data_IF_733569056901
#
_entry.id   IF_733569056901
#
_cell.length_a   1.000
_cell.length_b   1.000
_cell.length_c   1.000
_cell.angle_alpha   90.00
_cell.angle_beta   90.00
_cell.angle_gamma   90.00
#
_symmetry.space_group_name_H-M   'P 1'
#
loop_
_entity.id
_entity.type
_entity.pdbx_description
1 polymer ?
#
# COMPACT_ATOMS: atom_id res chain seq x y z
N UNK A 1 -51.69 -19.50 19.18
CA UNK A 1 -50.71 -19.05 18.77
C UNK A 1 -49.36 -19.19 19.25
N UNK A 2 -48.56 -20.20 18.74
CA UNK A 2 -47.16 -20.47 18.68
C UNK A 2 -45.90 -18.99 19.22
N UNK A 3 -45.92 -19.00 20.44
CA UNK A 3 -44.93 -18.17 21.46
C UNK A 3 -43.76 -17.77 20.04
N UNK A 4 -43.31 -16.41 19.80
CA UNK A 4 -42.33 -16.06 19.39
C UNK A 4 -40.91 -16.51 20.08
N UNK A 5 -40.20 -17.31 19.40
CA UNK A 5 -38.84 -17.62 19.62
C UNK A 5 -37.91 -16.26 20.10
N UNK A 6 -36.95 -16.27 21.03
CA UNK A 6 -36.35 -15.14 21.15
C UNK A 6 -35.48 -15.40 20.01
N UNK A 7 -35.13 -14.90 18.86
CA UNK A 7 -33.92 -14.91 18.16
C UNK A 7 -32.40 -13.90 18.37
N UNK A 8 -31.77 -15.29 19.88
CA UNK A 8 -30.09 -15.07 20.15
C UNK A 8 -29.40 -13.90 18.98
N UNK A 9 -29.33 -12.80 19.58
CA UNK A 9 -27.99 -11.66 18.46
C UNK A 9 -26.83 -13.11 18.06
N UNK A 10 -26.56 -13.45 18.94
CA UNK A 10 -25.54 -14.36 18.90
C UNK A 10 -25.63 -15.69 17.56
N UNK A 11 -26.65 -15.62 17.12
CA UNK A 11 -27.02 -16.92 15.89
C UNK A 11 -26.95 -16.21 14.49
N UNK A 12 -26.61 -15.17 14.48
CA UNK A 12 -26.61 -14.47 13.06
C UNK A 12 -24.89 -14.30 12.70
N UNK A 13 -24.25 -14.57 11.62
CA UNK A 13 -22.89 -14.81 11.06
C UNK A 13 -22.42 -12.76 10.83
N UNK A 14 -21.23 -12.48 11.06
CA UNK A 14 -20.74 -11.92 10.95
C UNK A 14 -20.22 -12.15 9.43
N UNK A 15 -20.70 -10.42 8.19
CA UNK A 15 -20.10 -10.45 7.24
C UNK A 15 -18.47 -11.38 7.21
N UNK A 16 -18.04 -11.79 5.97
CA UNK A 16 -16.69 -11.75 5.23
C UNK A 16 -16.65 -10.78 4.37
N UNK A 17 -15.12 -10.53 4.78
CA UNK A 17 -14.33 -10.18 3.11
C UNK A 17 -13.48 -10.80 2.40
N UNK A 18 -13.84 -11.90 1.27
CA UNK A 18 -12.92 -12.75 0.55
C UNK A 18 -11.74 -12.27 0.56
N UNK A 19 -10.80 -10.73 0.20
CA UNK A 19 -9.72 -10.42 -0.07
C UNK A 19 -9.11 -10.04 1.40
N UNK A 20 -9.58 -10.26 2.62
CA UNK A 20 -9.07 -9.53 3.59
C UNK A 20 -8.48 -10.91 4.34
N UNK A 21 -7.29 -10.63 4.97
CA UNK A 21 -6.60 -12.03 5.16
C UNK A 21 -6.48 -11.56 7.26
N UNK A 22 -7.11 -12.33 7.45
CA UNK A 22 -7.58 -12.25 8.92
C UNK A 22 -8.08 -10.90 9.18
N UNK A 23 -8.08 -9.70 9.91
CA UNK A 23 -9.27 -8.32 10.27
C UNK A 23 -8.23 -7.59 9.15
N UNK A 24 -7.23 -7.38 8.41
CA UNK A 24 -6.88 -6.74 7.61
C UNK A 24 -7.12 -7.32 5.50
N UNK A 25 -7.38 -5.08 5.10
CA UNK A 25 -7.76 -5.82 3.81
C UNK A 25 -6.60 -4.92 3.40
N UNK A 26 -5.42 -5.41 2.35
CA UNK A 26 -4.36 -4.93 1.64
C UNK A 26 -5.42 -4.45 0.20
N UNK A 27 -4.87 -2.68 0.51
CA UNK A 27 -5.65 -2.24 -1.17
C UNK A 27 -4.49 -2.57 -2.30
N UNK A 28 -4.39 -4.07 -2.24
CA UNK A 28 -3.56 -4.31 -3.77
C UNK A 28 -4.24 -4.87 -4.59
N UNK A 29 -4.93 -3.93 -5.68
CA UNK A 29 -5.74 -4.57 -6.59
C UNK A 29 -5.08 -5.80 -7.69
N UNK A 30 -5.75 -7.12 -7.33
CA UNK A 30 -5.44 -8.20 -7.79
C UNK A 30 -5.66 -8.43 -9.49
N UNK A 31 -5.08 -8.21 -10.39
CA UNK A 31 -5.45 -8.07 -11.97
C UNK A 31 -6.68 -9.03 -12.23
N UNK A 32 -7.03 -10.12 -11.81
CA UNK A 32 -8.58 -10.32 -12.23
C UNK A 32 -9.44 -10.63 -11.35
N UNK A 33 -9.06 -9.16 -10.31
CA UNK A 33 -10.26 -8.69 -9.14
C UNK A 33 -10.98 -8.10 -9.61
N UNK A 34 -12.61 -7.76 -9.94
CA UNK A 34 -13.23 -6.75 -10.07
C UNK A 34 -13.51 -5.52 -8.68
N UNK A 35 -13.17 -6.06 -7.53
CA UNK A 35 -14.09 -5.85 -6.14
C UNK A 35 -13.63 -6.44 -5.00
N UNK A 36 -13.83 -5.77 -3.89
CA UNK A 36 -13.71 -6.79 -2.56
C UNK A 36 -15.29 -7.41 -2.71
N UNK A 37 -15.64 -9.07 -2.31
CA UNK A 37 -16.67 -9.35 -2.19
C UNK A 37 -16.92 -9.59 -1.02
N UNK A 38 -17.96 -8.92 -0.34
CA UNK A 38 -18.50 -9.60 0.97
C UNK A 38 -19.63 -10.28 1.13
N UNK A 39 -19.66 -11.54 1.81
CA UNK A 39 -20.24 -12.93 1.45
C UNK A 39 -21.47 -12.49 3.55
N UNK A 40 -22.16 -12.89 3.51
CA UNK A 40 -23.08 -13.37 4.50
C UNK A 40 -23.66 -14.70 4.27
N UNK A 41 -22.94 -15.46 5.39
CA UNK A 41 -23.68 -16.88 5.47
C UNK A 41 -24.75 -17.04 5.03
N UNK A 42 -25.69 -17.98 4.77
CA UNK A 42 -27.14 -18.23 5.27
C UNK A 42 -27.63 -17.89 7.24
N UNK A 43 -28.28 -17.42 7.44
CA UNK A 43 -29.12 -17.02 8.80
C UNK A 43 -30.40 -17.72 9.03
N UNK A 44 -30.36 -18.06 10.23
CA UNK A 44 -31.65 -19.21 10.56
C UNK A 44 -32.93 -18.85 10.43
N UNK A 45 -33.42 -17.30 10.37
CA UNK A 45 -34.59 -16.66 9.56
C UNK A 45 -34.31 -16.17 8.17
N UNK A 46 -32.92 -16.27 7.64
CA UNK A 46 -33.52 -15.86 6.21
C UNK A 46 -34.69 -16.56 5.45
N UNK A 47 -35.04 -15.38 4.58
CA UNK A 47 -36.06 -16.18 3.92
C UNK A 47 -36.25 -15.17 2.41
N UNK A 48 -36.56 -15.84 1.23
CA UNK A 48 -36.61 -15.19 0.07
C UNK A 48 -37.68 -13.73 0.04
N UNK A 49 -37.60 -13.10 -0.95
CA UNK A 49 -37.62 -11.63 -0.38
C UNK A 49 -37.79 -10.34 0.93
N UNK A 50 -37.30 -11.29 1.63
CA UNK A 50 -36.38 -10.48 2.84
C UNK A 50 -35.60 -9.51 2.81
N UNK A 51 -35.42 -8.35 2.94
CA UNK A 51 -34.89 -6.89 2.39
C UNK A 51 -33.37 -6.78 3.35
N UNK A 52 -32.68 -6.82 2.33
CA UNK A 52 -31.10 -7.31 3.01
C UNK A 52 -30.44 -5.43 2.56
N UNK A 53 -29.43 -4.91 3.68
CA UNK A 53 -28.85 -3.88 3.10
C UNK A 53 -27.71 -4.20 3.49
N UNK A 54 -26.71 -3.38 3.10
CA UNK A 54 -25.15 -3.52 3.43
C UNK A 54 -24.79 -1.71 3.03
N UNK A 55 -24.08 -1.32 4.18
CA UNK A 55 -23.40 0.14 4.38
C UNK A 55 -22.22 -0.79 4.11
N UNK A 56 -20.90 -0.02 4.05
CA UNK A 56 -19.63 0.17 4.50
C UNK A 56 -19.17 1.74 4.59
N UNK A 57 -18.43 1.29 5.66
CA UNK A 57 -18.36 3.06 6.10
C UNK A 57 -16.69 2.92 6.39
N UNK A 58 -16.03 4.06 6.23
CA UNK A 58 -14.36 4.02 6.24
C UNK A 58 -13.71 5.49 6.16
N UNK A 59 -12.63 5.71 6.00
CA UNK A 59 -11.91 7.63 6.13
C UNK A 59 -10.93 7.19 4.63
N UNK A 60 -11.31 8.16 4.14
CA UNK A 60 -10.32 8.46 3.05
C UNK A 60 -9.20 8.97 3.38
N UNK A 61 -8.18 8.87 2.25
CA UNK A 61 -6.91 9.72 2.90
C UNK A 61 -6.73 10.97 2.84
N UNK A 62 -7.99 12.12 2.21
CA UNK A 62 -8.06 13.21 2.81
C UNK A 62 -8.79 13.53 4.02
N UNK A 63 -8.65 12.65 4.83
CA UNK A 63 -9.76 12.29 5.89
C UNK A 63 -11.17 12.32 6.09
N UNK A 64 -11.41 12.89 4.93
CA UNK A 64 -13.19 12.81 4.55
C UNK A 64 -14.33 11.18 4.84
N UNK A 65 -15.30 11.15 5.31
CA UNK A 65 -15.67 9.65 5.64
C UNK A 65 -16.08 9.33 4.05
N UNK A 66 -15.93 7.96 4.01
CA UNK A 66 -16.52 6.81 2.66
C UNK A 66 -17.44 6.69 3.75
N UNK A 67 -18.88 7.13 3.42
CA UNK A 67 -20.47 6.09 3.48
C UNK A 67 -20.82 5.48 1.68
N UNK A 68 -20.28 4.11 2.14
CA UNK A 68 -20.94 3.38 0.78
C UNK A 68 -22.57 3.05 0.89
N UNK A 69 -23.55 3.01 -0.03
CA UNK A 69 -25.09 2.39 0.35
C UNK A 69 -24.49 1.19 -0.74
N UNK A 70 -23.97 -0.28 -0.05
CA UNK A 70 -23.60 -0.77 -0.99
C UNK A 70 -24.71 -2.10 -1.56
N UNK A 71 -25.95 -2.17 -0.98
CA UNK A 71 -27.30 -2.73 -1.33
C UNK A 71 -28.10 -2.05 -0.40
N UNK A 72 -29.35 -1.62 -0.91
CA UNK A 72 -30.10 -0.70 -0.09
C UNK A 72 -31.71 -1.83 -0.24
N UNK A 73 -32.01 -2.27 0.49
CA UNK A 73 -33.30 -2.68 0.93
C UNK A 73 -33.46 -4.12 0.05
N UNK A 74 -32.66 -4.44 -0.37
CA UNK A 74 -32.84 -5.49 -1.68
C UNK A 74 -33.30 -6.99 -1.45
N UNK A 75 -34.46 -7.13 -2.06
CA UNK A 75 -34.83 -8.52 -1.68
C UNK A 75 -34.01 -9.96 -1.60
N UNK A 76 -33.55 -10.71 -0.56
CA UNK A 76 -33.18 -11.85 -0.91
C UNK A 76 -33.47 -12.79 -2.19
N UNK A 77 -32.72 -13.43 -3.01
CA UNK A 77 -33.30 -13.97 -4.74
C UNK A 77 -33.57 -15.39 -3.31
N UNK A 78 -33.59 -16.01 -4.58
CA UNK A 78 -33.75 -17.81 -4.28
C UNK A 78 -32.13 -18.36 -4.06
N UNK A 79 -31.24 -18.00 -5.08
CA UNK A 79 -30.07 -18.73 -4.95
C UNK A 79 -29.28 -17.95 -3.73
N UNK A 80 -29.88 -16.54 -3.52
CA UNK A 80 -28.74 -16.39 -2.00
C UNK A 80 -30.33 -16.52 -0.78
N UNK A 81 -31.03 -17.28 -0.92
CA UNK A 81 -31.11 -17.78 -0.02
C UNK A 81 -30.68 -19.27 0.47
N UNK A 82 -30.34 -20.07 -0.84
CA UNK A 82 -29.89 -21.44 -0.98
C UNK A 82 -28.14 -21.87 -0.61
N UNK A 83 -27.55 -20.39 -0.99
CA UNK A 83 -25.80 -20.56 -1.39
C UNK A 83 -25.46 -19.03 0.11
N UNK A 84 -26.12 -18.22 0.33
CA UNK A 84 -25.79 -16.95 1.33
C UNK A 84 -26.03 -15.84 0.73
N UNK A 85 -25.50 -14.63 0.93
CA UNK A 85 -26.24 -13.09 0.32
C UNK A 85 -24.42 -13.02 0.12
N UNK A 86 -24.14 -12.40 -1.04
CA UNK A 86 -23.04 -11.70 -1.17
C UNK A 86 -23.22 -10.70 -2.21
N UNK A 87 -21.87 -9.54 -2.11
CA UNK A 87 -22.30 -8.32 -3.14
C UNK A 87 -20.65 -8.45 -3.22
N UNK A 88 -20.39 -7.57 -4.54
CA UNK A 88 -18.75 -7.16 -5.24
C UNK A 88 -18.76 -5.66 -4.75
N UNK A 89 -17.88 -5.13 -3.88
CA UNK A 89 -17.86 -3.60 -3.89
C UNK A 89 -16.23 -3.25 -4.76
N UNK A 90 -16.31 -2.20 -6.17
CA UNK A 90 -15.33 -2.33 -6.96
C UNK A 90 -14.59 -1.63 -5.85
N UNK A 91 -13.38 -1.51 -6.69
CA UNK A 91 -11.98 -0.77 -6.27
C UNK A 91 -11.66 0.46 -6.20
N UNK A 92 -12.63 1.15 -7.41
CA UNK A 92 -12.61 2.56 -7.87
C UNK A 92 -13.42 2.93 -6.28
N UNK A 93 -14.37 2.70 -5.47
CA UNK A 93 -14.68 2.90 -4.71
C UNK A 93 -14.06 3.24 -2.70
N UNK A 94 -13.03 2.03 -3.08
CA UNK A 94 -11.81 1.80 -1.83
C UNK A 94 -10.33 2.06 -2.01
N UNK A 95 -9.99 2.45 -3.42
CA UNK A 95 -8.53 2.75 -4.01
C UNK A 95 -8.17 4.12 -2.44
N UNK A 96 -9.02 5.00 -2.15
CA UNK A 96 -8.43 6.44 -1.98
C UNK A 96 -9.16 5.91 0.08
N UNK A 97 -9.19 4.88 0.21
CA UNK A 97 -8.75 5.10 1.70
C UNK A 97 -8.05 4.71 2.40
N UNK A 98 -8.09 5.37 3.54
CA UNK A 98 -6.32 5.76 4.51
C UNK A 98 -6.09 4.56 4.86
N UNK A 99 -4.73 4.38 4.94
CA UNK A 99 -3.86 3.46 5.36
C UNK A 99 -3.89 3.80 7.20
N UNK A 100 -3.90 2.49 8.14
CA UNK A 100 -4.07 2.30 9.08
C UNK A 100 -5.65 2.41 9.33
N UNK A 101 -6.49 3.33 8.82
CA UNK A 101 -8.32 3.18 9.10
C UNK A 101 -8.57 2.24 9.36
N UNK A 102 -9.96 2.19 9.00
CA UNK A 102 -10.97 1.12 9.61
C UNK A 102 -11.78 1.26 8.39
N UNK A 103 -12.28 -0.06 7.44
CA UNK A 103 -13.24 0.00 6.40
C UNK A 103 -14.40 -1.17 7.71
N UNK A 104 -15.50 -0.62 7.76
CA UNK A 104 -16.69 -1.01 8.67
C UNK A 104 -17.80 -1.59 7.94
N UNK A 105 -18.09 -2.87 7.83
CA UNK A 105 -19.27 -3.69 7.11
C UNK A 105 -20.51 -3.30 7.87
N UNK A 106 -21.42 -2.75 7.50
CA UNK A 106 -23.06 -2.81 8.27
C UNK A 106 -24.17 -3.60 7.79
N UNK A 107 -24.22 -4.90 7.89
CA UNK A 107 -25.19 -5.72 7.19
C UNK A 107 -26.26 -5.62 8.13
N UNK A 108 -27.68 -5.98 7.57
CA UNK A 108 -28.96 -5.74 8.15
C UNK A 108 -30.09 -6.43 7.32
N UNK A 109 -31.22 -6.59 7.85
CA UNK A 109 -32.36 -7.58 7.22
C UNK A 109 -33.46 -7.00 7.64
N UNK A 110 -34.59 -6.38 7.06
CA UNK A 110 -36.05 -6.45 7.68
C UNK A 110 -36.57 -7.56 8.18
N UNK A 111 -36.97 -7.54 9.38
CA UNK A 111 -37.70 -8.57 10.07
C UNK A 111 -38.98 -8.98 9.44
N UNK A 112 -39.76 -7.86 9.21
CA UNK A 112 -41.33 -7.44 8.40
C UNK A 112 -40.87 -6.23 7.59
N UNK A 113 -41.95 -6.90 6.49
CA UNK A 113 -42.37 -6.41 5.68
C UNK A 113 -43.20 -4.96 5.84
N UNK A 114 -44.26 -4.78 6.63
CA UNK A 114 -44.82 -3.90 7.44
C UNK A 114 -44.81 -2.97 9.07
N UNK A 115 -44.50 -1.73 8.54
CA UNK A 115 -44.13 -1.16 9.53
C UNK A 115 -42.90 -0.75 9.78
N UNK A 116 -42.57 0.18 10.91
CA UNK A 116 -41.30 1.07 11.20
C UNK A 116 -40.50 0.30 12.39
N UNK A 117 -40.45 -0.92 11.83
CA UNK A 117 -39.79 -1.63 12.69
C UNK A 117 -38.28 -1.60 12.38
N UNK A 118 -37.30 -1.91 13.93
CA UNK A 118 -36.03 -1.72 13.59
C UNK A 118 -35.25 -3.06 12.61
N UNK A 119 -34.19 -2.55 12.21
CA UNK A 119 -33.74 -4.04 11.11
C UNK A 119 -33.16 -4.57 12.18
N UNK A 120 -32.77 -5.37 11.82
CA UNK A 120 -31.71 -6.93 12.49
C UNK A 120 -30.34 -6.23 12.41
N UNK A 121 -29.65 -6.25 13.22
CA UNK A 121 -28.12 -5.72 12.93
C UNK A 121 -27.82 -7.18 13.03
N UNK A 122 -26.33 -7.12 11.74
CA UNK A 122 -25.42 -8.26 12.17
C UNK A 122 -24.90 -7.91 13.60
N UNK A 123 -23.88 -8.90 13.52
CA UNK A 123 -22.36 -8.30 13.98
C UNK A 123 -21.28 -7.45 12.82
N UNK A 124 -20.70 -6.34 13.32
CA UNK A 124 -20.18 -5.64 12.29
C UNK A 124 -18.93 -6.25 11.79
N UNK A 125 -18.71 -6.08 10.71
CA UNK A 125 -17.02 -6.33 10.07
C UNK A 125 -16.38 -5.30 9.99
N UNK A 126 -15.36 -5.26 10.54
CA UNK A 126 -14.20 -3.97 10.58
C UNK A 126 -13.11 -4.68 10.37
N UNK A 127 -12.66 -4.37 8.97
CA UNK A 127 -11.35 -4.44 8.61
C UNK A 127 -10.36 -3.26 8.47
N UNK A 128 -8.99 -3.37 9.06
CA UNK A 128 -7.82 -2.80 9.26
C UNK A 128 -7.60 -2.66 7.16
N UNK A 129 -7.49 -0.86 6.98
CA UNK A 129 -6.68 -0.54 5.41
C UNK A 129 -5.38 -1.01 5.70
N UNK A 130 -4.44 -1.64 4.74
CA UNK A 130 -3.35 -1.77 4.17
C UNK A 130 -2.94 -1.54 2.69
N UNK A 131 -2.79 -0.21 2.66
CA UNK A 131 -2.33 0.30 1.34
C UNK A 131 -0.59 -0.24 1.69
N UNK A 132 0.04 -0.84 0.61
CA UNK A 132 1.23 -1.62 0.05
C UNK A 132 2.14 -0.24 0.05
N UNK A 133 3.44 -0.46 0.30
CA UNK A 133 4.67 0.28 0.07
C UNK A 133 4.72 0.95 -1.13
N UNK A 134 4.43 2.29 -1.72
CA UNK A 134 5.12 2.57 -3.32
C UNK A 134 5.52 3.82 -2.91
N UNK A 135 6.89 4.40 -2.38
CA UNK A 135 7.25 5.28 -2.03
C UNK A 135 8.27 5.70 -3.21
N UNK A 136 8.18 6.38 -4.06
CA UNK A 136 8.41 7.32 -5.45
C UNK A 136 9.48 8.59 -5.28
N UNK A 137 10.84 8.64 -5.62
CA UNK A 137 11.06 9.78 -5.75
C UNK A 137 11.42 10.20 -6.93
N UNK A 138 11.09 11.44 -7.37
CA UNK A 138 11.46 12.10 -8.76
C UNK A 138 12.20 13.16 -8.70
N UNK A 139 12.51 13.86 -7.29
CA UNK A 139 13.05 15.00 -7.35
C UNK A 139 12.44 16.32 -7.99
N UNK A 140 11.37 15.93 -8.67
CA UNK A 140 10.61 17.03 -9.19
C UNK A 140 10.52 18.36 -8.28
N UNK A 141 10.08 19.28 -8.51
CA UNK A 141 9.72 20.70 -8.06
C UNK A 141 10.89 20.71 -6.73
N UNK A 142 12.12 20.28 -6.74
CA UNK A 142 12.80 20.47 -5.90
C UNK A 142 12.37 19.26 -4.57
N UNK A 143 11.56 18.23 -4.52
CA UNK A 143 11.28 17.51 -3.66
C UNK A 143 11.85 16.40 -3.73
N UNK A 144 12.60 16.31 -2.07
CA UNK A 144 13.28 15.26 -1.93
C UNK A 144 12.73 13.52 -1.36
N UNK A 145 11.50 13.59 -1.03
CA UNK A 145 10.57 12.90 -0.78
C UNK A 145 11.37 12.62 0.86
N UNK A 146 12.05 13.19 1.82
CA UNK A 146 12.72 13.16 2.93
C UNK A 146 13.75 12.20 2.78
N UNK A 147 14.56 12.47 1.53
CA UNK A 147 16.11 11.48 1.41
C UNK A 147 17.18 12.85 1.90
N UNK A 148 18.19 12.53 2.22
CA UNK A 148 19.10 13.70 3.33
C UNK A 148 20.38 12.61 2.55
N UNK A 149 21.28 14.17 2.36
CA UNK A 149 22.84 13.61 1.47
C UNK A 149 23.43 12.89 2.54
N UNK A 150 24.41 12.00 2.50
CA UNK A 150 24.26 11.03 3.16
C UNK A 150 26.22 11.74 4.74
N UNK A 151 26.29 10.87 5.67
CA UNK A 151 27.52 11.50 6.19
C UNK A 151 28.61 11.43 5.97
N UNK A 152 28.93 10.74 4.75
CA UNK A 152 30.14 11.01 4.46
C UNK A 152 30.46 12.04 3.16
N UNK A 153 28.94 12.51 2.75
CA UNK A 153 28.99 13.91 1.37
C UNK A 153 29.08 15.14 2.13
N UNK A 154 29.65 16.13 1.55
CA UNK A 154 29.90 17.35 1.69
C UNK A 154 28.31 17.90 0.93
N UNK A 155 27.42 19.00 1.86
CA UNK A 155 26.31 19.44 0.94
C UNK A 155 26.85 19.76 -0.62
N UNK A 156 28.06 20.40 -0.71
CA UNK A 156 27.81 20.65 -2.09
C UNK A 156 28.54 19.55 -3.38
N UNK A 157 28.34 18.28 -2.36
CA UNK A 157 28.77 16.94 -3.27
C UNK A 157 27.12 16.59 -4.07
N UNK A 158 26.57 16.82 -3.25
CA UNK A 158 25.10 16.15 -3.67
C UNK A 158 23.91 17.61 -4.19
N UNK A 159 23.90 17.70 -5.36
CA UNK A 159 23.24 18.97 -6.15
C UNK A 159 21.89 18.49 -6.71
N UNK A 160 20.33 18.77 -6.37
CA UNK A 160 19.41 19.06 -6.78
C UNK A 160 19.69 20.11 -8.30
N UNK A 161 18.96 19.79 -9.28
CA UNK A 161 19.06 20.28 -10.03
C UNK A 161 17.96 20.11 -11.74
N UNK A 162 17.05 20.70 -12.23
CA UNK A 162 16.18 20.30 -12.56
C UNK A 162 15.21 19.20 -12.75
N UNK A 163 14.75 18.36 -11.37
CA UNK A 163 14.16 17.49 -11.27
C UNK A 163 15.58 16.36 -10.60
N UNK A 164 16.39 16.49 -11.49
CA UNK A 164 17.80 15.52 -11.29
C UNK A 164 18.92 15.63 -10.26
N UNK A 165 18.99 14.79 -9.11
CA UNK A 165 20.19 14.65 -8.01
C UNK A 165 21.57 14.31 -9.05
N UNK A 166 21.99 15.35 -9.26
CA UNK A 166 23.45 15.38 -9.61
C UNK A 166 24.47 15.39 -8.59
N UNK A 167 25.71 14.50 -8.43
CA UNK A 167 26.71 14.50 -8.13
C UNK A 167 28.28 14.89 -8.66
N UNK A 168 28.80 16.18 -8.46
CA UNK A 168 29.78 16.61 -9.75
C UNK A 168 30.68 17.49 -8.77
N UNK A 169 32.05 16.90 -7.89
CA UNK A 169 32.58 17.15 -7.18
C UNK A 169 33.96 16.96 -7.86
N UNK A 170 34.88 17.86 -7.57
CA UNK A 170 36.22 17.63 -7.87
C UNK A 170 37.40 16.63 -6.73
N UNK A 171 36.87 16.69 -5.57
CA UNK A 171 37.09 15.55 -4.67
C UNK A 171 35.94 14.96 -4.01
N UNK A 172 36.01 13.78 -4.41
CA UNK A 172 34.16 12.84 -3.87
C UNK A 172 34.78 11.85 -2.96
N UNK A 173 34.49 12.14 -1.55
CA UNK A 173 34.42 10.58 -0.86
C UNK A 173 33.34 9.50 -0.88
N UNK A 174 34.21 8.17 -0.95
CA UNK A 174 33.36 7.23 -1.00
C UNK A 174 32.81 6.78 0.23
N UNK A 175 31.27 6.10 0.37
CA UNK A 175 30.39 5.95 1.22
C UNK A 175 29.12 6.62 1.16
N UNK A 176 27.83 6.87 2.33
CA UNK A 176 26.80 7.05 1.83
C UNK A 176 26.70 8.42 0.93
N UNK A 177 26.29 7.83 -0.21
CA UNK A 177 26.11 9.03 -0.88
C UNK A 177 24.04 9.85 -0.35
N UNK A 178 23.36 8.92 0.61
CA UNK A 178 21.67 9.53 0.50
C UNK A 178 21.42 8.50 1.25
N UNK A 179 21.09 8.91 2.77
CA UNK A 179 20.09 8.20 3.35
C UNK A 179 18.35 8.30 3.70
N UNK A 180 17.84 7.71 3.90
CA UNK A 180 16.13 7.72 3.94
C UNK A 180 15.73 6.75 4.98
N UNK A 181 14.96 7.55 5.93
CA UNK A 181 14.18 6.45 7.05
C UNK A 181 12.77 6.19 6.71
N UNK A 182 12.71 4.84 6.21
CA UNK A 182 11.46 4.38 5.20
C UNK A 182 10.72 3.73 6.62
N UNK A 183 9.41 4.15 6.86
CA UNK A 183 8.49 3.23 7.69
C UNK A 183 7.46 2.81 7.23
N UNK A 184 6.59 1.83 8.31
CA UNK A 184 5.23 0.98 7.87
C UNK A 184 5.34 -0.05 7.21
N UNK A 185 6.96 -0.67 6.96
CA UNK A 185 7.04 -2.13 6.11
C UNK A 185 6.46 -2.98 6.76
N UNK A 186 5.66 -3.86 6.40
CA UNK A 186 5.19 -5.01 6.35
C UNK A 186 6.43 -6.10 7.28
N UNK A 187 6.67 -6.64 8.27
CA UNK A 187 7.92 -7.68 8.52
C UNK A 187 7.28 -8.87 7.76
N UNK A 188 8.53 -9.34 7.09
CA UNK A 188 8.28 -10.56 6.24
C UNK A 188 8.10 -10.51 4.89
N UNK A 189 7.72 -9.23 4.35
CA UNK A 189 7.29 -8.88 2.85
C UNK A 189 8.97 -8.42 2.14
N UNK A 190 8.65 -8.83 0.85
CA UNK A 190 9.60 -8.42 -0.56
C UNK A 190 9.44 -7.28 -0.75
N UNK A 191 10.08 -6.57 -0.92
CA UNK A 191 10.41 -5.42 -1.61
C UNK A 191 11.31 -4.96 -2.80
N UNK A 192 11.12 -4.16 -3.65
CA UNK A 192 11.90 -3.82 -4.66
C UNK A 192 12.77 -2.23 -3.90
N UNK A 193 13.51 -2.43 -4.55
CA UNK A 193 14.36 -1.27 -4.06
C UNK A 193 15.21 -0.69 -5.27
N UNK A 194 15.33 0.48 -6.15
CA UNK A 194 15.52 0.97 -7.52
C UNK A 194 15.85 2.53 -7.47
N UNK A 195 16.90 2.77 -8.43
CA UNK A 195 17.36 4.33 -8.82
C UNK A 195 17.64 3.71 -10.27
N UNK A 196 17.27 5.46 -11.08
CA UNK A 196 18.17 5.52 -12.31
C UNK A 196 19.37 6.02 -11.79
N UNK A 197 20.55 5.67 -12.82
CA UNK A 197 21.53 6.31 -12.77
C UNK A 197 22.00 6.20 -13.95
N UNK A 198 23.02 7.77 -14.62
CA UNK A 198 23.38 7.69 -15.40
C UNK A 198 24.91 8.52 -14.99
N UNK A 199 26.01 8.06 -15.42
CA UNK A 199 27.56 9.08 -15.63
C UNK A 199 27.18 10.43 -16.68
N UNK A 200 28.07 11.54 -15.94
CA UNK A 200 27.65 12.78 -16.88
C UNK A 200 28.92 12.93 -17.57
N UNK A 201 29.66 12.32 -17.87
CA UNK A 201 31.06 12.35 -18.77
C UNK A 201 31.74 11.19 -18.57
N UNK A 202 32.79 11.18 -19.68
CA UNK A 202 33.54 9.64 -19.57
C UNK A 202 34.97 9.49 -18.91
N UNK A 203 35.26 10.36 -17.93
CA UNK A 203 36.59 11.46 -17.15
C UNK A 203 36.43 9.78 -15.94
N UNK A 204 37.56 8.96 -16.03
CA UNK A 204 37.64 8.27 -14.82
C UNK A 204 37.66 8.83 -13.13
N UNK A 205 37.67 8.57 -12.27
CA UNK A 205 36.97 6.67 -12.17
C UNK A 205 35.57 6.87 -12.85
N UNK A 206 34.99 5.55 -13.14
CA UNK A 206 33.90 5.42 -12.78
C UNK A 206 32.84 5.02 -12.06
N UNK A 207 31.91 5.60 -12.00
CA UNK A 207 31.20 5.44 -10.55
C UNK A 207 30.68 4.30 -10.39
N UNK A 208 30.32 4.01 -9.33
CA UNK A 208 30.33 2.53 -8.26
C UNK A 208 29.13 2.95 -7.46
N UNK A 209 28.27 2.53 -7.56
CA UNK A 209 26.93 2.58 -6.42
C UNK A 209 26.70 0.57 -6.23
N UNK A 210 25.80 1.09 -4.57
CA UNK A 210 25.19 -0.05 -4.35
C UNK A 210 23.76 0.60 -3.42
N UNK A 211 23.00 -0.15 -3.62
CA UNK A 211 21.79 -0.24 -2.29
C UNK A 211 21.93 -1.28 -1.47
N UNK A 212 21.41 -0.29 0.14
CA UNK A 212 21.38 -1.10 1.30
C UNK A 212 19.60 -0.36 1.81
N UNK A 213 19.50 -1.27 2.66
CA UNK A 213 18.46 -1.52 3.58
C UNK A 213 18.48 -2.00 4.90
N UNK A 214 18.50 -1.09 5.81
CA UNK A 214 18.92 -1.36 7.30
C UNK A 214 20.30 -2.65 6.97
N UNK A 215 20.59 -3.78 7.33
CA UNK A 215 21.89 -4.77 7.22
C UNK A 215 21.86 -5.59 6.31
N UNK A 216 20.38 -5.04 5.46
CA UNK A 216 20.50 -5.66 4.12
C UNK A 216 21.02 -5.09 3.05
N UNK A 217 22.24 -5.94 1.90
CA UNK A 217 22.35 -5.63 0.91
C UNK A 217 21.37 -5.89 -0.33
N UNK A 218 21.76 -4.76 -1.22
CA UNK A 218 20.16 -4.84 -1.54
C UNK A 218 20.72 -5.12 -2.83
N UNK A 219 21.57 -4.58 -3.62
CA UNK A 219 22.73 -4.86 -4.65
C UNK A 219 23.98 -5.37 -4.86
N UNK A 220 24.61 -5.35 -5.06
CA UNK A 220 26.03 -5.78 -5.08
C UNK A 220 26.77 -3.84 -5.80
N UNK A 221 27.95 -3.44 -5.58
CA UNK A 221 28.95 -2.63 -6.31
C UNK A 221 28.67 -2.67 -7.57
N UNK A 222 28.06 -1.83 -8.11
CA UNK A 222 27.58 -1.75 -9.89
C UNK A 222 28.44 -0.36 -10.62
N UNK A 223 29.28 -0.87 -11.41
CA UNK A 223 30.24 0.40 -12.08
C UNK A 223 28.57 0.69 -13.38
N UNK A 224 28.93 2.02 -13.47
CA UNK A 224 28.06 2.93 -13.97
C UNK A 224 29.20 3.57 -15.05
N UNK A 225 29.17 2.94 -16.30
CA UNK A 225 30.04 3.60 -17.46
C UNK A 225 29.45 4.01 -18.30
N UNK A 226 28.20 4.21 -18.77
CA UNK A 226 27.28 5.16 -19.86
C UNK A 226 27.11 6.19 -19.38
N UNK A 227 26.86 7.15 -20.38
CA UNK A 227 25.64 8.43 -19.79
C UNK A 227 24.44 8.31 -20.50
N UNK A 228 24.12 6.82 -20.83
CA UNK A 228 23.05 6.61 -21.06
C UNK A 228 22.12 6.37 -19.48
N UNK A 229 20.60 6.32 -19.22
CA UNK A 229 20.21 6.06 -18.12
C UNK A 229 20.47 4.37 -17.93
N UNK A 230 20.26 4.25 -16.70
CA UNK A 230 20.52 2.28 -16.33
C UNK A 230 19.71 2.52 -15.05
N UNK A 231 19.16 1.41 -14.93
CA UNK A 231 18.71 0.80 -13.23
C UNK A 231 19.62 0.45 -13.21
N UNK A 232 19.85 0.67 -11.30
CA UNK A 232 20.06 -0.41 -10.29
C UNK A 232 18.73 -0.84 -9.62
N UNK A 233 19.12 -1.72 -9.45
CA UNK A 233 18.02 -2.57 -8.52
C UNK A 233 17.87 -3.77 -7.92
N UNK A 234 17.40 -4.37 -6.84
CA UNK A 234 17.45 -5.24 -6.52
C UNK A 234 16.02 -5.36 -5.28
N UNK A 235 16.44 -6.66 -4.46
CA UNK A 235 15.12 -6.91 -3.48
C UNK A 235 15.53 -7.03 -2.19
N UNK A 236 14.66 -6.63 -0.99
CA UNK A 236 15.33 -7.00 0.35
C UNK A 236 13.49 -7.63 1.07
N UNK A 237 13.89 -8.66 1.91
CA UNK A 237 12.69 -8.93 3.01
C UNK A 237 12.80 -7.45 4.22
N UNK A 238 11.83 -7.25 4.85
CA UNK A 238 11.90 -6.12 5.87
C UNK A 238 11.71 -7.13 7.08
N UNK A 239 12.74 -6.77 8.19
CA UNK A 239 13.09 -7.54 9.42
C UNK A 239 12.11 -6.54 10.26
N UNK A 240 11.92 -5.47 9.91
CA UNK A 240 11.41 -4.37 10.77
C UNK A 240 10.27 -3.61 10.23
N UNK A 241 9.71 -2.78 10.99
CA UNK A 241 8.74 -2.12 10.22
C UNK A 241 9.47 -0.47 9.77
N UNK A 242 10.39 -0.27 10.44
CA UNK A 242 11.15 0.73 10.06
C UNK A 242 12.71 0.29 9.41
N UNK A 243 13.14 1.01 8.68
CA UNK A 243 14.28 0.38 8.22
C UNK A 243 14.96 1.92 7.41
N UNK A 244 16.79 1.96 7.53
CA UNK A 244 17.27 3.34 6.90
C UNK A 244 17.57 2.51 5.22
N UNK A 245 16.93 3.84 4.39
CA UNK A 245 17.73 2.68 2.90
C UNK A 245 19.14 4.13 3.03
N UNK A 246 19.88 2.93 2.24
CA UNK A 246 21.27 3.77 1.64
C UNK A 246 21.40 4.05 0.30
N UNK A 247 21.72 5.05 -0.53
CA UNK A 247 22.49 4.86 -1.52
C UNK A 247 23.84 4.95 -1.26
N UNK A 248 24.71 4.02 -1.77
CA UNK A 248 26.60 3.77 -1.35
C UNK A 248 27.36 4.51 -2.89
N UNK A 249 28.09 5.29 -2.48
CA UNK A 249 29.04 5.54 -3.59
C UNK A 249 30.29 5.13 -3.24
N UNK A 250 31.52 4.31 -4.12
CA UNK A 250 32.57 3.53 -3.72
C UNK A 250 33.91 4.11 -3.87
N UNK A 251 33.33 4.98 -5.45
CA UNK A 251 34.44 5.41 -6.30
C UNK A 251 34.93 6.72 -5.64
N UNK A 252 36.37 6.88 -5.37
CA UNK A 252 37.07 8.16 -5.28
C UNK A 252 38.04 8.65 -5.82
N UNK A 253 38.05 9.40 -5.56
CA UNK A 253 39.38 10.58 -6.98
C UNK A 253 38.90 12.39 -6.75
N UNK A 254 39.98 12.84 -7.33
CA UNK A 254 40.07 14.01 -7.19
C UNK A 254 39.30 14.89 -9.02
N UNK A 255 38.95 14.11 -9.80
CA UNK A 255 37.96 14.33 -10.43
C UNK A 255 37.67 12.81 -11.66
N UNK A 256 36.47 12.97 -12.31
CA UNK A 256 34.99 11.71 -12.21
C UNK A 256 35.33 11.27 -10.92
N UNK A 257 33.72 10.21 -11.17
CA UNK A 257 32.30 9.99 -10.29
C UNK A 257 31.47 11.00 -10.59
N UNK A 258 31.30 11.07 -11.57
CA UNK A 258 30.28 12.32 -11.48
C UNK A 258 28.92 11.72 -12.68
N UNK A 259 27.73 11.44 -12.03
CA UNK A 259 26.82 11.22 -12.12
C UNK A 259 25.36 12.03 -11.85
N UNK A 260 24.56 11.05 -12.73
CA UNK A 260 23.11 11.69 -12.05
C UNK A 260 22.28 10.25 -11.30
N UNK A 261 21.02 10.87 -10.79
CA UNK A 261 20.44 9.73 -10.26
C UNK A 261 19.23 10.55 -10.41
N UNK A 262 17.96 9.52 -10.81
CA UNK A 262 16.61 10.13 -10.80
C UNK A 262 15.78 8.51 -10.54
N UNK A 263 14.52 9.34 -9.72
CA UNK A 263 13.39 7.96 -9.77
C UNK A 263 13.57 6.56 -9.00
N UNK A 264 14.27 7.43 -7.86
CA UNK A 264 14.66 6.45 -6.45
C UNK A 264 13.25 5.81 -5.76
N UNK A 265 12.89 4.59 -6.01
CA UNK A 265 11.22 3.72 -5.98
C UNK A 265 12.23 2.76 -4.50
N UNK A 266 11.11 2.60 -3.34
CA UNK A 266 10.71 1.18 -2.89
C UNK A 266 9.24 0.87 -3.29
N UNK A 267 8.73 0.01 -3.20
CA UNK A 267 8.02 -0.77 -3.86
C UNK A 267 7.61 -2.21 -3.01
N UNK A 268 6.40 -2.77 -2.41
CA UNK A 268 5.93 -3.77 -1.81
C UNK A 268 5.70 -5.05 -3.13
N UNK A 269 6.15 -6.20 -3.09
CA UNK A 269 6.20 -7.22 -4.42
C UNK A 269 5.30 -8.21 -3.89
#
# INVERSE_FOLDING_TARGET
MPAPYPVSLHCVPTPVAEQAVGDVLTLNRPEESTGVKVEVSRWPFMTENQLATLHACGQNTDGTALMLCVADAEPVTRKEYEEGWHRTIEWSYLQDLKHNSHLVFVFQVALNSVGCDCPLLFPPLSLQIREPIDDMTTFENGDWNNWEVGSDMRLGDVILRNGILISDTASKPAGELLVKKLTGLAVGHRYDFSLSVRRRNSIAPVPILSLEAGSNSVTEQTPFALTSWQILSGTFVATEQDTTLRVKSYASGNDGNDFEIDNIRVREL
#
